data_IF_699352089666
#
_entry.id   IF_699352089666
#
_cell.length_a   1.000
_cell.length_b   1.000
_cell.length_c   1.000
_cell.angle_alpha   90.00
_cell.angle_beta   90.00
_cell.angle_gamma   90.00
#
_symmetry.space_group_name_H-M   'P 1'
#
loop_
_entity.id
_entity.type
_entity.pdbx_description
1 polymer ?
#
# COMPACT_ATOMS: atom_id res chain seq x y z
N UNK A 1 65.57 -30.39 -1.15
CA UNK A 1 64.49 -32.41 -1.24
C UNK A 1 63.52 -32.34 -0.72
N UNK A 2 62.63 -32.57 -1.59
CA UNK A 2 61.32 -33.07 -1.58
C UNK A 2 60.72 -33.15 0.40
N UNK A 3 59.52 -32.91 1.01
CA UNK A 3 58.74 -33.85 1.14
C UNK A 3 57.18 -32.87 0.96
N UNK A 4 55.91 -32.76 0.87
CA UNK A 4 54.73 -32.96 0.77
C UNK A 4 54.24 -33.76 2.22
N UNK A 5 53.37 -32.92 2.15
CA UNK A 5 52.16 -33.53 3.81
C UNK A 5 51.13 -32.13 3.63
N UNK A 6 49.86 -32.19 2.37
CA UNK A 6 48.62 -32.88 2.63
C UNK A 6 48.22 -32.44 4.53
N UNK A 7 47.43 -31.68 4.48
CA UNK A 7 45.87 -31.21 4.00
C UNK A 7 44.71 -31.94 4.96
N UNK A 8 44.58 -30.90 5.57
CA UNK A 8 42.99 -31.10 6.54
C UNK A 8 41.91 -29.71 5.92
N UNK A 9 41.44 -29.85 4.89
CA UNK A 9 40.18 -28.98 4.85
C UNK A 9 38.81 -29.56 5.52
N UNK A 10 38.78 -29.30 6.62
CA UNK A 10 37.82 -28.89 7.24
C UNK A 10 36.73 -28.31 6.76
N UNK A 11 35.77 -28.79 5.30
CA UNK A 11 34.57 -27.81 5.21
C UNK A 11 33.10 -28.79 6.12
N UNK A 12 32.70 -28.32 7.09
CA UNK A 12 31.74 -28.02 7.61
C UNK A 12 30.93 -27.34 6.51
N UNK A 13 30.20 -27.81 5.64
CA UNK A 13 28.62 -26.90 4.74
C UNK A 13 27.79 -26.98 6.29
N UNK A 14 27.69 -25.84 6.71
CA UNK A 14 26.64 -25.21 7.67
C UNK A 14 25.60 -25.07 6.72
N UNK A 15 24.70 -26.11 5.91
CA UNK A 15 23.50 -26.02 5.26
C UNK A 15 22.80 -25.11 6.19
N UNK A 16 22.83 -23.52 6.61
CA UNK A 16 21.39 -22.85 7.54
C UNK A 16 20.40 -22.61 6.67
N UNK A 17 19.69 -24.72 6.89
CA UNK A 17 18.45 -23.95 7.13
C UNK A 17 17.74 -23.94 7.80
N UNK A 18 17.65 -22.08 7.07
CA UNK A 18 16.78 -20.96 8.02
C UNK A 18 15.46 -21.98 8.31
N UNK A 19 14.69 -22.45 9.29
CA UNK A 19 13.16 -22.66 9.57
C UNK A 19 12.44 -21.38 9.07
N UNK A 20 11.73 -21.85 7.96
CA UNK A 20 10.55 -20.84 7.40
C UNK A 20 9.71 -20.80 9.03
N UNK A 21 10.11 -19.82 9.71
CA UNK A 21 8.89 -18.95 10.64
C UNK A 21 8.27 -18.67 9.75
N UNK A 22 6.75 -19.56 9.75
CA UNK A 22 5.75 -19.16 9.30
C UNK A 22 5.45 -18.05 10.25
N UNK A 23 5.55 -16.91 10.13
CA UNK A 23 5.41 -15.34 10.30
C UNK A 23 4.05 -15.28 9.74
N UNK A 24 3.49 -14.95 11.21
CA UNK A 24 1.90 -15.07 11.31
C UNK A 24 1.51 -13.60 10.03
N UNK A 25 0.91 -14.19 8.74
CA UNK A 25 0.73 -13.20 7.74
C UNK A 25 0.07 -11.96 8.40
N UNK A 26 0.84 -10.86 7.65
CA UNK A 26 0.55 -9.36 8.16
C UNK A 26 -0.82 -9.15 8.59
N UNK A 27 -0.96 -7.95 9.37
CA UNK A 27 -2.41 -7.11 9.86
C UNK A 27 -3.01 -7.13 8.89
N UNK A 28 -4.15 -7.13 8.79
CA UNK A 28 -5.32 -7.12 8.12
C UNK A 28 -6.24 -5.76 8.40
N UNK A 29 -6.09 -4.98 7.06
CA UNK A 29 -6.35 -3.48 6.95
C UNK A 29 -7.56 -3.48 7.22
N UNK A 30 -8.21 -2.28 8.08
CA UNK A 30 -9.41 -2.01 7.82
C UNK A 30 -10.33 -0.90 7.06
N UNK A 31 -9.35 -0.75 6.21
CA UNK A 31 -9.58 0.31 5.03
C UNK A 31 -10.30 -0.40 4.14
N UNK A 32 -9.84 -1.85 3.11
CA UNK A 32 -10.62 -2.74 2.22
C UNK A 32 -10.95 -3.77 3.11
N UNK A 33 -11.96 -4.31 2.84
CA UNK A 33 -12.14 -5.81 3.24
C UNK A 33 -12.93 -6.64 1.49
N UNK A 34 -12.46 -8.00 1.89
CA UNK A 34 -12.83 -8.48 0.44
C UNK A 34 -14.62 -8.72 0.71
N UNK A 35 -15.56 -8.95 -0.34
CA UNK A 35 -16.54 -8.34 -0.30
C UNK A 35 -17.54 -9.45 -1.49
N UNK A 36 -18.76 -9.25 -1.75
CA UNK A 36 -19.53 -10.29 -2.75
C UNK A 36 -19.51 -11.61 -3.15
N UNK A 37 -18.91 -11.95 -4.38
CA UNK A 37 -18.74 -13.23 -4.78
C UNK A 37 -16.97 -13.36 -4.54
N UNK A 38 -16.21 -12.39 -4.00
CA UNK A 38 -14.93 -12.51 -3.70
C UNK A 38 -14.52 -12.93 -2.55
N UNK A 39 -15.93 -13.03 -1.45
CA UNK A 39 -15.76 -13.14 -0.15
C UNK A 39 -15.19 -14.53 0.36
N UNK A 40 -13.97 -15.05 1.05
CA UNK A 40 -13.57 -16.27 1.30
C UNK A 40 -12.46 -16.73 -0.08
N UNK A 41 -12.34 -15.51 -1.68
CA UNK A 41 -11.22 -15.90 -2.41
C UNK A 41 -10.64 -15.45 -2.54
N UNK A 42 -10.40 -14.19 -1.63
CA UNK A 42 -9.08 -13.24 -1.18
C UNK A 42 -9.04 -12.61 0.48
N UNK A 43 -7.82 -12.56 0.40
CA UNK A 43 -7.61 -11.78 1.79
C UNK A 43 -6.73 -10.40 1.36
N UNK A 44 -7.13 -9.65 2.59
CA UNK A 44 -6.16 -8.01 2.05
C UNK A 44 -5.50 -8.36 3.47
N UNK A 45 -4.09 -7.63 3.19
CA UNK A 45 -3.24 -7.96 4.16
C UNK A 45 -2.86 -5.50 4.23
N UNK A 46 -2.50 -5.31 4.96
CA UNK A 46 -2.13 -4.08 5.70
C UNK A 46 -0.58 -4.45 4.71
N UNK A 47 -0.17 -2.94 4.23
CA UNK A 47 1.46 -2.81 3.40
C UNK A 47 2.32 -2.84 4.91
N UNK A 48 2.95 -4.17 4.28
CA UNK A 48 4.38 -4.12 5.27
C UNK A 48 5.50 -4.96 4.40
N UNK A 49 6.74 -4.85 5.10
CA UNK A 49 7.69 -5.40 4.82
C UNK A 49 7.81 -7.01 4.94
N UNK A 50 6.70 -7.35 5.40
CA UNK A 50 6.69 -8.76 5.86
C UNK A 50 5.71 -9.09 4.57
N UNK A 51 3.91 -8.75 4.59
CA UNK A 51 3.20 -8.38 3.27
C UNK A 51 3.96 -8.42 1.72
N UNK A 52 4.64 -7.61 1.40
CA UNK A 52 5.37 -7.19 0.36
C UNK A 52 6.80 -8.04 0.43
N UNK A 53 6.94 -9.36 1.20
CA UNK A 53 8.22 -9.76 1.18
C UNK A 53 8.28 -10.68 -0.30
N UNK A 54 7.69 -10.95 -1.03
CA UNK A 54 7.89 -11.34 -2.63
C UNK A 54 8.24 -10.20 -3.27
N UNK A 55 7.19 -8.90 -3.36
CA UNK A 55 7.39 -7.48 -4.07
C UNK A 55 8.88 -6.84 -3.25
N UNK A 56 9.63 -7.41 -2.30
CA UNK A 56 10.70 -6.72 -2.06
C UNK A 56 12.10 -7.36 -2.61
N UNK A 57 11.56 -8.62 -3.02
CA UNK A 57 12.62 -9.53 -3.70
C UNK A 57 12.89 -8.72 -5.00
N UNK A 58 11.77 -8.44 -5.61
CA UNK A 58 12.03 -7.57 -7.41
C UNK A 58 12.24 -6.33 -7.40
N UNK A 59 11.29 -5.33 -6.35
CA UNK A 59 11.13 -4.31 -6.84
C UNK A 59 11.28 -3.72 -5.16
N UNK A 60 12.24 -3.78 -4.39
CA UNK A 60 12.22 -3.15 -3.43
C UNK A 60 12.35 -1.18 -2.67
N UNK A 61 12.28 -1.01 -3.78
CA UNK A 61 12.80 0.82 -3.82
C UNK A 61 10.74 1.27 -4.43
N UNK A 62 10.18 0.17 -5.32
CA UNK A 62 9.17 0.40 -5.38
C UNK A 62 8.48 0.29 -4.19
N UNK A 63 8.64 -0.60 -3.44
CA UNK A 63 8.09 -0.73 -2.00
C UNK A 63 8.52 -0.18 -0.94
N UNK A 64 9.52 0.57 -1.09
CA UNK A 64 9.80 2.04 -0.41
C UNK A 64 9.36 3.20 -0.87
N UNK A 65 9.14 3.25 -2.10
CA UNK A 65 7.89 4.44 -2.58
C UNK A 65 6.97 3.99 -1.53
N UNK A 66 6.13 2.76 -2.20
CA UNK A 66 4.55 2.49 -1.29
C UNK A 66 4.64 2.83 0.22
N UNK A 67 5.67 2.69 0.61
CA UNK A 67 5.75 2.93 2.00
C UNK A 67 5.75 4.35 3.15
N UNK A 68 6.26 5.28 1.45
CA UNK A 68 6.49 6.56 2.38
C UNK A 68 5.04 6.97 1.54
N UNK A 69 4.38 6.92 1.24
CA UNK A 69 3.52 6.87 0.23
C UNK A 69 2.16 6.64 1.67
N UNK A 70 2.05 5.48 1.80
CA UNK A 70 1.27 5.19 2.77
C UNK A 70 1.29 5.85 4.39
N UNK A 71 2.46 6.10 4.41
CA UNK A 71 3.19 7.11 5.64
C UNK A 71 3.12 8.22 5.47
N UNK A 72 2.65 8.79 4.34
CA UNK A 72 2.35 10.53 4.07
C UNK A 72 3.55 11.23 4.18
N UNK A 73 4.41 10.57 3.74
CA UNK A 73 6.16 11.22 4.21
C UNK A 73 6.31 11.36 2.36
N UNK A 74 5.73 10.99 1.13
CA UNK A 74 6.14 11.30 0.06
C UNK A 74 4.42 11.85 -0.67
N UNK A 75 4.16 12.42 -1.34
CA UNK A 75 2.90 12.68 -1.89
C UNK A 75 2.64 11.54 -3.10
N UNK A 76 1.39 11.41 -2.96
CA UNK A 76 1.04 10.52 -4.28
C UNK A 76 1.48 10.82 -5.66
N UNK A 77 1.32 12.12 -5.77
CA UNK A 77 1.78 12.82 -7.02
C UNK A 77 3.44 12.65 -7.27
N UNK A 78 4.36 12.58 -5.98
CA UNK A 78 5.52 12.13 -6.01
C UNK A 78 5.98 10.69 -6.64
N UNK A 79 4.71 9.79 -7.19
CA UNK A 79 5.26 8.27 -7.58
C UNK A 79 5.46 8.57 -8.86
N UNK A 80 5.18 9.49 -9.74
CA UNK A 80 5.66 8.95 -11.07
C UNK A 80 7.32 9.26 -11.21
N UNK A 81 7.60 10.41 -10.48
CA UNK A 81 8.89 11.05 -10.32
C UNK A 81 9.71 9.47 -9.42
N UNK A 82 9.31 9.02 -8.92
CA UNK A 82 10.23 8.04 -8.10
C UNK A 82 10.42 6.58 -8.89
N UNK A 83 9.86 6.53 -9.95
CA UNK A 83 9.05 5.63 -10.70
C UNK A 83 10.41 5.65 -11.71
N UNK A 84 10.57 7.32 -12.51
CA UNK A 84 11.21 7.88 -13.51
C UNK A 84 12.73 7.69 -12.79
N UNK A 85 13.50 7.91 -11.62
CA UNK A 85 14.21 8.10 -10.87
C UNK A 85 15.20 6.13 -11.06
N UNK A 86 13.98 5.46 -10.45
CA UNK A 86 13.89 4.15 -10.75
C UNK A 86 14.57 3.79 -12.20
N UNK A 87 13.91 3.48 -12.58
CA UNK A 87 13.95 3.42 -13.99
C UNK A 87 15.85 4.26 -14.79
N UNK A 88 15.36 5.24 -15.03
CA UNK A 88 16.96 6.15 -15.05
C UNK A 88 17.93 5.34 -14.30
N UNK A 89 18.10 5.13 -12.93
CA UNK A 89 19.18 4.48 -12.26
C UNK A 89 19.87 3.26 -12.68
N UNK A 90 17.97 2.33 -13.06
CA UNK A 90 18.84 1.07 -13.53
C UNK A 90 18.37 0.21 -12.35
N UNK A 91 18.70 0.69 -11.03
CA UNK A 91 18.49 -0.16 -9.56
C UNK A 91 17.78 -1.14 -9.76
N UNK A 92 16.34 -1.24 -10.06
CA UNK A 92 15.53 -2.29 -10.38
C UNK A 92 14.80 -2.02 -12.14
N UNK A 93 14.34 -3.85 -12.47
CA UNK A 93 13.71 -3.77 -13.59
C UNK A 93 12.58 -3.32 -13.82
N UNK A 94 12.36 -2.11 -13.98
CA UNK A 94 11.02 -1.98 -14.03
C UNK A 94 10.51 -1.93 -15.35
N UNK A 95 9.55 -2.24 -16.03
CA UNK A 95 9.14 -2.26 -17.46
C UNK A 95 8.55 -1.27 -17.77
N UNK A 96 8.33 0.06 -17.79
CA UNK A 96 7.91 1.14 -18.15
C UNK A 96 9.04 2.14 -19.17
N UNK A 97 8.44 2.73 -19.97
CA UNK A 97 8.85 3.61 -20.61
C UNK A 97 8.29 4.73 -20.44
N UNK A 98 9.39 5.66 -20.86
CA UNK A 98 8.98 7.30 -20.24
C UNK A 98 6.98 7.84 -20.74
N UNK A 99 6.84 7.33 -21.74
CA UNK A 99 5.45 7.63 -22.02
C UNK A 99 4.67 7.13 -21.24
N UNK A 100 5.10 6.10 -20.48
CA UNK A 100 4.09 4.76 -19.84
C UNK A 100 4.20 5.67 -17.97
N UNK A 101 5.50 6.43 -17.76
CA UNK A 101 5.36 7.17 -16.74
C UNK A 101 4.77 8.04 -16.76
N UNK A 102 4.87 9.19 -17.97
CA UNK A 102 3.51 10.29 -18.12
C UNK A 102 2.72 9.79 -18.04
N UNK A 103 1.83 8.97 -18.78
CA UNK A 103 0.84 8.49 -18.15
C UNK A 103 0.38 8.19 -17.14
N UNK A 104 1.23 7.60 -16.31
CA UNK A 104 1.08 7.20 -15.05
C UNK A 104 0.51 8.89 -14.17
N UNK A 105 1.80 9.91 -14.27
CA UNK A 105 1.55 10.89 -14.00
C UNK A 105 0.32 11.72 -14.28
N UNK A 106 -0.03 11.59 -15.32
CA UNK A 106 -1.05 12.25 -15.71
C UNK A 106 -2.55 11.47 -15.00
N UNK A 107 -2.60 10.18 -15.25
CA UNK A 107 -3.38 9.45 -14.45
C UNK A 107 -3.83 9.92 -12.40
N UNK A 108 -2.81 9.73 -12.05
CA UNK A 108 -3.03 10.30 -10.52
C UNK A 108 -2.72 12.02 -10.21
N UNK A 109 -2.43 12.37 -11.47
CA UNK A 109 -2.75 14.27 -11.35
C UNK A 109 -4.08 14.17 -10.83
N UNK A 110 -3.92 15.26 -9.47
CA UNK A 110 -4.96 15.63 -8.77
C UNK A 110 -5.97 14.56 -7.89
N UNK A 111 -5.68 13.40 -8.10
CA UNK A 111 -6.25 12.58 -7.05
C UNK A 111 -5.33 12.60 -5.75
N UNK A 112 -6.39 11.93 -4.75
CA UNK A 112 -6.04 11.61 -3.59
C UNK A 112 -6.52 10.10 -3.46
N UNK A 113 -5.32 9.59 -2.18
CA UNK A 113 -5.51 8.22 -1.47
C UNK A 113 -6.82 8.45 -1.03
N UNK A 114 -7.64 6.89 -1.17
CA UNK A 114 -8.84 6.56 -0.69
C UNK A 114 -8.83 5.39 0.28
N UNK A 115 -8.01 5.01 -0.21
CA UNK A 115 -7.44 4.00 0.58
C UNK A 115 -5.69 3.80 0.76
N UNK A 116 -4.79 3.21 2.08
CA UNK A 116 -3.42 2.81 1.70
C UNK A 116 -3.11 2.16 0.79
N UNK A 117 -2.50 1.76 0.15
CA UNK A 117 -1.85 0.57 -0.62
C UNK A 117 -1.96 -0.19 0.37
N UNK A 118 -2.57 -1.93 0.19
CA UNK A 118 -2.86 -2.94 0.90
C UNK A 118 -2.04 -4.23 -0.51
N UNK A 119 -1.95 -5.24 0.30
CA UNK A 119 -1.59 -6.65 0.05
C UNK A 119 -2.75 -7.56 -0.39
N UNK A 120 -3.22 -7.50 -1.54
CA UNK A 120 -3.96 -8.36 -2.03
C UNK A 120 -4.24 -9.83 -2.60
N UNK A 121 -4.10 -11.22 -1.68
CA UNK A 121 -3.83 -12.31 -2.26
C UNK A 121 -5.04 -13.07 -2.67
N UNK A 122 -4.77 -14.08 -3.30
CA UNK A 122 -5.57 -14.84 -3.70
C UNK A 122 -5.71 -16.12 -2.78
N UNK A 123 -7.12 -16.88 -2.57
CA UNK A 123 -7.39 -17.87 -2.20
C UNK A 123 -7.49 -19.11 -2.96
N UNK A 124 -7.16 -20.33 -2.98
CA UNK A 124 -7.77 -21.14 -3.59
C UNK A 124 -7.83 -20.68 -4.97
N UNK A 125 -6.85 -20.01 -5.37
CA UNK A 125 -6.76 -19.81 -7.11
C UNK A 125 -7.80 -18.31 -7.42
N UNK A 126 -8.69 -17.83 -6.25
CA UNK A 126 -9.19 -16.53 -6.62
C UNK A 126 -10.31 -16.72 -7.55
N UNK A 127 -10.77 -15.65 -7.41
CA UNK A 127 -12.19 -15.63 -8.47
C UNK A 127 -11.61 -15.41 -9.92
N UNK A 128 -11.50 -16.09 -10.96
CA UNK A 128 -11.45 -15.54 -12.52
C UNK A 128 -12.20 -15.56 -13.25
N UNK A 129 -11.50 -14.88 -14.58
CA UNK A 129 -12.41 -14.11 -15.47
C UNK A 129 -12.62 -15.75 -16.71
N UNK A 130 -13.00 -15.41 -17.82
CA UNK A 130 -12.90 -16.43 -19.01
C UNK A 130 -11.60 -16.37 -19.68
N UNK A 131 -10.81 -15.13 -19.22
CA UNK A 131 -9.53 -14.92 -19.55
C UNK A 131 -8.50 -15.41 -18.56
N UNK A 132 -8.22 -15.48 -17.78
CA UNK A 132 -8.15 -16.22 -16.45
C UNK A 132 -7.47 -14.79 -15.86
N UNK A 133 -8.12 -13.73 -16.01
CA UNK A 133 -8.08 -12.95 -14.99
C UNK A 133 -8.86 -12.51 -13.54
N UNK A 134 -7.81 -11.68 -12.66
CA UNK A 134 -8.77 -12.02 -11.46
C UNK A 134 -9.47 -11.16 -11.18
N UNK A 135 -10.83 -11.28 -10.84
CA UNK A 135 -11.58 -10.48 -10.17
C UNK A 135 -11.77 -10.38 -9.04
N UNK A 136 -12.15 -9.07 -8.31
CA UNK A 136 -11.85 -8.93 -6.89
C UNK A 136 -13.05 -7.89 -6.59
N UNK A 137 -14.26 -8.10 -5.96
CA UNK A 137 -14.84 -7.13 -5.32
C UNK A 137 -14.88 -6.64 -3.81
N UNK A 138 -14.13 -5.51 -3.74
CA UNK A 138 -13.72 -5.05 -2.63
C UNK A 138 -14.56 -3.73 -1.59
N UNK A 139 -15.25 -3.98 -0.41
CA UNK A 139 -15.33 -3.30 0.45
C UNK A 139 -15.20 -2.53 0.86
N UNK A 140 -15.37 -0.84 0.48
CA UNK A 140 -13.98 -0.09 0.89
C UNK A 140 -15.08 1.66 1.50
N UNK A 141 -14.82 1.41 2.81
CA UNK A 141 -15.76 2.05 3.99
C UNK A 141 -15.86 3.74 4.29
N UNK A 142 -14.69 3.98 3.40
CA UNK A 142 -14.38 5.21 3.06
C UNK A 142 -15.03 5.89 1.60
N UNK A 143 -15.61 5.23 0.94
CA UNK A 143 -16.12 5.37 -0.56
C UNK A 143 -17.34 6.06 -0.70
N UNK A 144 -17.67 7.07 -1.04
CA UNK A 144 -18.76 8.28 -1.26
C UNK A 144 -18.92 8.59 -2.62
N UNK A 145 -19.94 9.10 -2.61
CA UNK A 145 -20.28 10.18 -3.93
C UNK A 145 -19.55 11.12 -4.28
N UNK A 146 -19.12 11.57 -2.93
CA UNK A 146 -18.09 13.18 -3.31
C UNK A 146 -16.43 12.90 -4.37
N UNK A 147 -16.00 11.35 -4.05
CA UNK A 147 -15.32 10.35 -5.09
C UNK A 147 -15.21 10.37 -6.34
N UNK A 148 -15.30 11.07 -7.12
CA UNK A 148 -15.24 11.15 -9.04
C UNK A 148 -14.16 10.41 -9.35
N UNK A 149 -14.22 9.86 -10.82
CA UNK A 149 -13.31 9.26 -11.49
C UNK A 149 -12.12 8.20 -10.61
N UNK A 150 -12.84 7.01 -9.79
CA UNK A 150 -12.25 6.05 -8.81
C UNK A 150 -11.53 5.55 -9.76
N UNK A 151 -9.94 5.11 -9.46
CA UNK A 151 -9.63 4.25 -10.27
C UNK A 151 -8.14 2.98 -9.08
N UNK A 152 -7.66 2.27 -9.50
CA UNK A 152 -7.12 1.12 -8.51
C UNK A 152 -6.01 1.71 -9.08
N UNK A 153 -4.35 2.24 -8.44
CA UNK A 153 -3.34 2.02 -8.62
C UNK A 153 -2.97 0.95 -8.30
N UNK A 154 -2.30 0.54 -9.15
CA UNK A 154 -1.49 -1.13 -8.60
C UNK A 154 -0.37 -1.57 -9.39
N UNK A 155 0.92 -1.84 -8.80
CA UNK A 155 1.48 -2.42 -9.29
C UNK A 155 1.91 -3.85 -9.79
N UNK A 156 1.84 -4.01 -10.47
CA UNK A 156 2.28 -5.64 -11.01
C UNK A 156 3.78 -6.51 -11.04
N UNK A 157 3.43 -7.01 -9.93
CA UNK A 157 4.90 -7.68 -9.35
C UNK A 157 5.08 -8.66 -10.86
N UNK A 158 4.32 -9.53 -11.50
CA UNK A 158 4.95 -10.19 -12.49
C UNK A 158 5.25 -9.76 -13.53
N UNK A 159 4.71 -8.38 -13.94
CA UNK A 159 5.20 -7.61 -15.13
C UNK A 159 5.91 -6.31 -14.89
N UNK A 160 6.52 -6.36 -13.85
CA UNK A 160 7.49 -5.15 -12.99
C UNK A 160 7.01 -3.81 -13.66
N UNK A 161 6.07 -3.51 -13.23
CA UNK A 161 5.67 -2.14 -14.12
C UNK A 161 4.04 -1.60 -13.27
N UNK A 162 3.83 -0.38 -13.32
CA UNK A 162 2.71 0.42 -12.79
C UNK A 162 1.58 0.61 -13.83
N UNK A 163 -0.03 0.57 -13.34
CA UNK A 163 -0.65 0.24 -14.30
C UNK A 163 -1.86 1.27 -13.34
N UNK A 164 -3.08 2.14 -14.12
CA UNK A 164 -3.71 2.82 -13.42
C UNK A 164 -4.92 1.84 -14.24
N UNK A 165 -6.06 1.07 -13.18
CA UNK A 165 -7.10 0.33 -13.16
C UNK A 165 -8.45 1.01 -13.39
N UNK A 166 -9.04 1.15 -14.32
CA UNK A 166 -10.44 1.45 -14.38
C UNK A 166 -11.54 0.27 -13.73
N UNK A 167 -12.05 0.70 -12.38
CA UNK A 167 -12.84 0.01 -11.89
C UNK A 167 -14.07 -0.72 -12.36
N UNK A 168 -14.25 -2.09 -13.45
CA UNK A 168 -15.48 -2.41 -13.56
C UNK A 168 -16.87 -2.21 -13.05
N UNK A 169 -16.48 -1.62 -11.82
CA UNK A 169 -18.11 -1.14 -10.90
C UNK A 169 -17.81 -0.22 -10.04
N UNK A 170 -18.54 0.57 -9.21
CA UNK A 170 -18.15 1.47 -8.46
C UNK A 170 -19.62 1.61 -7.74
N UNK A 171 -19.80 0.60 -6.44
CA UNK A 171 -21.08 0.50 -6.05
C UNK A 171 -21.28 1.73 -4.87
N UNK A 172 -21.67 2.59 -4.94
CA UNK A 172 -21.47 3.46 -3.94
C UNK A 172 -22.36 3.61 -2.36
N UNK A 173 -23.39 2.93 -3.18
CA UNK A 173 -24.67 2.37 -2.13
C UNK A 173 -23.84 1.27 -0.77
N UNK A 174 -23.68 0.51 -1.30
CA UNK A 174 -22.56 -0.47 -0.78
C UNK A 174 -21.26 -0.65 -0.83
N UNK A 175 -20.68 0.65 -0.87
CA UNK A 175 -19.86 0.79 -0.72
C UNK A 175 -18.39 0.01 -1.35
N UNK A 176 -18.88 -0.61 -2.87
CA UNK A 176 -18.57 -1.49 -2.97
C UNK A 176 -17.12 -1.10 -4.20
N UNK A 177 -16.05 -1.71 -4.77
CA UNK A 177 -15.67 -1.66 -5.88
C UNK A 177 -15.15 -2.98 -6.67
N UNK A 178 -15.61 -2.89 -7.71
CA UNK A 178 -15.20 -4.29 -8.51
C UNK A 178 -14.16 -4.16 -9.33
N UNK A 179 -13.47 -4.79 -9.75
CA UNK A 179 -11.95 -4.88 -10.48
C UNK A 179 -11.60 -5.45 -11.28
N UNK A 180 -11.03 -5.84 -12.17
CA UNK A 180 -9.66 -7.20 -12.77
C UNK A 180 -8.62 -6.81 -13.13
N UNK A 181 -7.63 -7.21 -12.84
CA UNK A 181 -6.59 -8.05 -12.62
C UNK A 181 -5.71 -9.11 -13.02
N UNK A 182 -4.54 -8.58 -14.34
CA UNK A 182 -3.79 -9.56 -14.58
C UNK A 182 -2.96 -10.43 -13.70
N UNK A 183 -2.13 -9.81 -12.55
CA UNK A 183 -1.94 -10.14 -11.20
C UNK A 183 -1.99 -9.36 -10.42
N UNK A 184 -2.19 -9.86 -9.23
CA UNK A 184 -2.39 -9.01 -7.49
C UNK A 184 -1.33 -8.62 -7.33
N UNK A 185 -1.62 -7.46 -6.43
CA UNK A 185 -0.86 -6.62 -5.37
C UNK A 185 0.47 -6.24 -5.98
N UNK A 186 1.26 -4.82 -5.21
CA UNK A 186 0.02 -4.04 -4.37
C UNK A 186 -0.90 -3.27 -4.92
N UNK A 187 -1.89 -2.97 -4.05
CA UNK A 187 -2.78 -2.45 -4.89
C UNK A 187 -3.34 -0.94 -3.63
N UNK A 188 -4.05 0.11 -4.67
CA UNK A 188 -4.10 1.31 -3.65
C UNK A 188 -6.04 1.40 -4.68
N UNK A 189 -6.61 2.12 -3.76
CA UNK A 189 -7.67 2.94 -4.69
C UNK A 189 -7.53 4.78 -3.99
N UNK A 190 -7.35 5.03 -5.73
CA UNK A 190 -6.85 6.70 -5.78
C UNK A 190 -8.63 7.28 -6.16
N UNK A 191 -8.95 8.62 -5.98
CA UNK A 191 -10.36 9.34 -6.72
C UNK A 191 -9.90 11.06 -6.27
N UNK A 192 -10.56 11.76 -7.55
CA UNK A 192 -10.65 12.78 -7.18
C UNK A 192 -11.65 13.26 -5.94
N UNK A 193 -11.14 13.79 -4.84
CA UNK A 193 -11.78 14.20 -4.03
C UNK A 193 -12.51 15.62 -4.58
N UNK A 194 -13.87 15.69 -3.95
CA UNK A 194 -14.63 17.13 -4.61
C UNK A 194 -14.42 17.70 -2.93
N UNK A 195 -13.73 18.71 -2.48
CA UNK A 195 -13.47 18.93 -1.12
C UNK A 195 -15.05 20.03 -0.85
N UNK A 196 -15.62 20.44 -1.95
CA UNK A 196 -16.82 21.07 -1.88
C UNK A 196 -18.00 20.24 -1.90
N UNK A 197 -18.04 18.90 -1.69
CA UNK A 197 -19.32 17.94 -2.11
C UNK A 197 -19.58 17.99 -0.40
N UNK A 198 -20.77 18.79 -0.36
CA UNK A 198 -21.64 19.02 0.72
C UNK A 198 -22.61 17.72 0.93
N UNK A 199 -21.66 16.96 1.69
CA UNK A 199 -23.01 15.32 2.20
C UNK A 199 -24.65 15.86 2.44
N UNK A 200 -24.94 15.95 1.09
CA UNK A 200 -26.65 15.63 0.91
C UNK A 200 -27.28 14.47 2.05
N UNK A 201 -26.72 13.50 2.84
CA UNK A 201 -26.97 12.88 4.01
C UNK A 201 -28.25 13.57 4.95
N UNK A 202 -29.19 13.17 4.60
CA UNK A 202 -30.36 14.32 5.41
C UNK A 202 -29.96 13.78 7.71
N UNK A 203 -29.50 14.57 8.30
CA UNK A 203 -29.77 15.00 9.53
C UNK A 203 -28.65 14.31 10.35
N UNK A 204 -28.17 14.96 10.86
CA UNK A 204 -28.09 15.56 12.49
C UNK A 204 -27.25 17.03 12.19
N UNK A 205 -27.90 18.08 12.18
CA UNK A 205 -27.19 19.37 12.73
C UNK A 205 -25.91 20.05 12.56
N UNK A 206 -26.03 21.81 11.77
CA UNK A 206 -24.44 21.76 11.59
C UNK A 206 -23.85 22.88 12.37
N UNK A 207 -22.77 22.98 12.47
CA UNK A 207 -21.63 23.81 12.98
C UNK A 207 -20.25 22.96 13.60
N UNK A 208 -19.32 23.84 13.31
CA UNK A 208 -18.73 24.75 12.32
C UNK A 208 -16.94 24.32 11.62
N UNK A 209 -16.37 24.78 10.67
CA UNK A 209 -15.48 24.84 10.42
C UNK A 209 -14.35 24.67 11.29
N UNK A 210 -12.91 23.91 11.05
CA UNK A 210 -11.97 23.75 11.33
C UNK A 210 -10.93 23.79 10.32
N UNK A 211 -9.91 24.80 10.09
CA UNK A 211 -8.91 24.27 8.92
C UNK A 211 -7.50 22.83 9.30
N UNK A 212 -7.35 22.83 8.59
CA UNK A 212 -6.20 21.75 7.90
C UNK A 212 -5.85 20.37 9.49
N UNK A 213 -5.83 19.17 9.47
CA UNK A 213 -5.96 18.44 10.26
C UNK A 213 -4.20 17.89 10.86
N UNK A 214 -3.74 19.47 10.33
CA UNK A 214 -1.81 18.73 10.57
C UNK A 214 -1.38 19.28 11.88
N UNK A 215 -2.24 19.73 12.62
CA UNK A 215 -2.24 20.53 14.11
C UNK A 215 -2.29 19.45 15.32
N UNK A 216 -2.52 17.88 14.44
CA UNK A 216 -3.07 17.57 15.99
C UNK A 216 -2.18 16.13 16.51
N UNK A 217 -0.92 16.11 15.80
CA UNK A 217 0.27 15.65 16.02
C UNK A 217 1.18 16.20 16.89
N UNK A 218 1.45 17.39 17.39
CA UNK A 218 2.66 18.48 17.99
C UNK A 218 1.88 18.39 19.55
N UNK A 219 0.40 18.48 19.50
CA UNK A 219 -0.61 18.54 21.07
C UNK A 219 0.28 17.42 22.09
N UNK A 220 0.82 15.94 21.68
CA UNK A 220 0.99 14.86 22.51
C UNK A 220 2.43 14.71 23.34
N UNK A 221 3.54 16.04 22.77
CA UNK A 221 4.81 15.61 23.24
C UNK A 221 4.37 16.41 24.31
N UNK A 222 3.78 17.90 24.32
CA UNK A 222 4.14 18.65 25.01
C UNK A 222 3.59 18.81 26.69
N UNK A 223 2.15 17.83 26.88
CA UNK A 223 1.44 17.89 28.12
C UNK A 223 2.32 16.46 28.76
N UNK A 224 3.06 15.85 28.47
CA UNK A 224 4.26 14.57 29.07
C UNK A 224 5.54 15.54 29.84
N UNK A 225 5.88 16.58 28.97
CA UNK A 225 6.84 17.04 30.25
C UNK A 225 6.52 18.17 31.26
N UNK A 226 5.12 18.25 31.43
CA UNK A 226 4.62 19.16 32.40
C UNK A 226 4.52 18.23 33.65
N UNK A 227 4.08 16.68 33.65
CA UNK A 227 3.94 16.09 34.55
C UNK A 227 5.34 15.59 34.87
N UNK A 228 6.30 15.63 34.11
CA UNK A 228 7.61 15.30 34.62
C UNK A 228 7.98 16.13 35.57
N UNK A 229 8.28 17.54 35.00
CA UNK A 229 8.52 18.42 35.91
C UNK A 229 8.09 18.38 37.48
N UNK A 230 6.74 18.34 37.25
CA UNK A 230 5.98 18.61 38.76
C UNK A 230 6.67 17.43 39.85
N UNK A 231 6.56 16.39 39.21
CA UNK A 231 6.98 15.30 40.52
C UNK A 231 8.26 15.67 40.25
N UNK A 232 9.38 15.96 39.51
CA UNK A 232 11.12 16.15 40.02
C UNK A 232 10.93 17.67 40.91
N UNK A 233 10.43 17.91 41.52
CA UNK A 233 10.26 19.10 42.35
C UNK A 233 10.05 18.71 43.39
N UNK A 234 9.24 17.74 43.34
CA UNK A 234 8.15 17.07 45.04
C UNK A 234 9.45 16.19 45.86
N UNK A 235 10.30 15.83 44.74
CA UNK A 235 11.13 14.76 45.93
C UNK A 235 12.80 15.07 45.96
N UNK A 236 12.45 16.41 45.91
CA UNK A 236 13.99 17.28 46.42
C UNK A 236 13.74 18.36 47.51
N UNK A 237 12.40 18.57 48.22
CA UNK A 237 12.37 19.11 49.12
C UNK A 237 12.16 17.87 50.71
#
# INVERSE_FOLDING_TARGET
MKKKIFGAILAAALIVSQAATVFAAGSRTSDVVISGESTGRYEVYEASEETFADTIETAPQTVEAIMEINSGSTPLQDLAEKVREIVSAGTETLNMTEEQIGALETEIEGKSMVTQFFDLVPVDGGVQDADGRYVATLSVPSLTTAMTNVRILHFSTERALWEVITPDDVDYDNQEITATFEDLSPVAIIADVNENAADTAVGTSPQTGMPSVWMFWLGAAVVLAVVAAVTFRKARR
#
